data_IF_637454740825
#
_entry.id   IF_637454740825
#
_cell.length_a   1.000
_cell.length_b   1.000
_cell.length_c   1.000
_cell.angle_alpha   90.00
_cell.angle_beta   90.00
_cell.angle_gamma   90.00
#
_symmetry.space_group_name_H-M   'P 1'
#
loop_
_entity.id
_entity.type
_entity.pdbx_description
1 polymer ?
#
# COMPACT_ATOMS: atom_id res chain seq x y z
N UNK A 1 -18.60 -21.61 -5.62
CA UNK A 1 -17.02 -20.95 -6.11
C UNK A 1 -17.09 -20.06 -5.38
N UNK A 2 -15.68 -19.35 -4.73
CA UNK A 2 -15.32 -18.33 -4.23
C UNK A 2 -15.58 -17.05 -4.89
N UNK A 3 -15.93 -16.07 -4.57
CA UNK A 3 -16.22 -14.64 -5.14
C UNK A 3 -15.31 -13.87 -5.25
N UNK A 4 -14.08 -14.26 -5.42
CA UNK A 4 -13.19 -13.56 -5.93
C UNK A 4 -11.55 -13.44 -6.58
N UNK A 5 -11.18 -12.14 -6.94
CA UNK A 5 -10.18 -12.11 -7.99
C UNK A 5 -8.43 -11.96 -7.47
N UNK A 6 -7.91 -12.09 -8.71
CA UNK A 6 -6.54 -11.69 -8.17
C UNK A 6 -6.18 -11.03 -8.69
N UNK A 7 -5.64 -9.52 -7.76
CA UNK A 7 -5.14 -8.57 -8.05
C UNK A 7 -3.83 -7.99 -7.78
N UNK A 8 -3.06 -7.59 -9.25
CA UNK A 8 -1.46 -7.11 -8.34
C UNK A 8 -2.25 -5.71 -8.32
N UNK A 9 -1.81 -4.75 -7.00
CA UNK A 9 -1.54 -3.88 -5.83
C UNK A 9 -0.60 -3.25 -5.55
N UNK A 10 -0.47 -2.17 -6.15
CA UNK A 10 0.96 -1.36 -5.69
C UNK A 10 0.68 -1.29 -4.29
N UNK A 11 1.99 -1.77 -3.55
CA UNK A 11 2.27 -1.47 -2.33
C UNK A 11 2.56 0.25 -2.02
N UNK A 12 1.12 0.81 -1.69
CA UNK A 12 1.06 2.15 -1.29
C UNK A 12 2.13 2.28 -0.13
N UNK A 13 3.13 2.53 -0.14
CA UNK A 13 3.90 3.00 0.65
C UNK A 13 4.38 4.80 0.10
N UNK A 14 4.36 4.83 -0.81
CA UNK A 14 4.85 6.05 -2.07
C UNK A 14 4.54 7.45 -1.29
N UNK A 15 3.15 7.59 -0.55
CA UNK A 15 3.27 8.90 0.08
C UNK A 15 3.96 9.39 1.10
N UNK A 16 4.08 8.22 1.71
CA UNK A 16 5.53 8.76 3.02
C UNK A 16 6.63 8.87 2.84
N UNK A 17 6.93 8.35 1.24
CA UNK A 17 8.47 8.40 0.44
C UNK A 17 8.45 9.51 0.06
N UNK A 18 7.69 9.77 -0.14
CA UNK A 18 7.46 10.94 -1.41
C UNK A 18 7.97 12.48 -0.63
N UNK A 19 6.50 12.54 0.47
CA UNK A 19 6.82 14.05 1.90
C UNK A 19 8.31 13.88 2.27
N UNK A 20 9.11 12.64 2.57
CA UNK A 20 10.38 12.24 2.75
C UNK A 20 11.49 13.25 1.98
N UNK A 21 11.26 12.63 0.65
CA UNK A 21 11.92 12.97 -0.73
C UNK A 21 12.00 14.57 -0.76
N UNK A 22 10.87 14.89 -0.41
CA UNK A 22 10.44 16.29 -0.49
C UNK A 22 11.39 17.38 0.50
N UNK A 23 10.98 16.59 1.77
CA UNK A 23 12.14 17.40 2.79
C UNK A 23 13.24 17.15 2.79
N UNK A 24 13.87 16.21 2.03
CA UNK A 24 15.41 16.44 1.66
C UNK A 24 15.70 17.25 0.93
N UNK A 25 14.97 17.39 0.20
CA UNK A 25 15.26 17.96 -1.30
C UNK A 25 15.05 19.70 -0.88
N UNK A 26 14.64 20.19 -0.22
CA UNK A 26 14.39 21.32 0.38
C UNK A 26 15.14 21.90 1.77
N UNK A 27 15.93 20.38 2.24
CA UNK A 27 17.12 20.66 3.18
C UNK A 27 18.70 20.69 2.34
N UNK A 28 18.41 20.26 1.28
CA UNK A 28 19.65 20.10 0.11
C UNK A 28 19.52 21.75 -0.37
N UNK A 29 18.17 22.51 -0.93
CA UNK A 29 18.39 23.46 -1.81
C UNK A 29 18.80 24.92 -0.59
N UNK A 30 18.41 24.61 0.58
CA UNK A 30 18.84 25.73 1.61
C UNK A 30 20.34 25.63 1.86
N UNK A 31 20.91 24.37 2.04
CA UNK A 31 22.31 24.20 2.61
C UNK A 31 23.43 24.02 0.78
N UNK A 32 22.51 24.78 -0.21
CA UNK A 32 23.34 24.84 -1.67
C UNK A 32 23.79 23.39 -2.25
N UNK A 33 23.21 22.39 -1.97
CA UNK A 33 23.55 21.22 -2.13
C UNK A 33 22.95 20.86 -3.52
N UNK A 34 23.31 20.26 -4.39
CA UNK A 34 23.40 19.51 -5.73
C UNK A 34 22.17 18.38 -5.52
N UNK A 35 21.15 18.27 -5.85
CA UNK A 35 19.75 17.26 -5.78
C UNK A 35 20.84 16.14 -5.89
N UNK A 36 19.75 15.38 -5.17
CA UNK A 36 20.05 13.60 -5.19
C UNK A 36 19.95 13.02 -6.57
N UNK A 37 20.66 11.93 -6.66
CA UNK A 37 20.25 11.15 -8.20
C UNK A 37 19.13 10.47 -7.80
N UNK A 38 18.22 10.37 -8.76
CA UNK A 38 16.91 10.02 -8.81
C UNK A 38 17.14 8.80 -8.58
N UNK A 39 16.39 8.28 -7.58
CA UNK A 39 16.32 6.72 -7.34
C UNK A 39 14.94 6.38 -8.28
N UNK A 40 15.33 4.74 -9.03
CA UNK A 40 14.66 3.90 -9.80
C UNK A 40 13.93 3.29 -8.42
N UNK A 41 12.52 3.78 -8.61
CA UNK A 41 11.71 3.41 -7.58
C UNK A 41 11.30 1.68 -8.49
N UNK A 42 11.69 0.63 -7.89
CA UNK A 42 10.95 -0.51 -8.47
C UNK A 42 9.34 -0.32 -7.65
N UNK A 43 8.30 -0.06 -8.54
CA UNK A 43 6.88 -0.71 -8.60
C UNK A 43 6.89 -1.99 -7.95
N UNK A 44 6.93 -2.19 -6.89
CA UNK A 44 6.71 -3.15 -5.89
C UNK A 44 4.80 -3.07 -6.25
N UNK A 45 4.72 -4.39 -6.99
CA UNK A 45 3.27 -4.85 -6.65
C UNK A 45 3.32 -6.73 -6.21
N UNK A 46 1.75 -6.33 -5.22
CA UNK A 46 1.19 -7.26 -4.34
C UNK A 46 0.42 -8.10 -5.01
N UNK A 47 0.18 -9.51 -5.58
CA UNK A 47 -0.65 -10.16 -5.81
C UNK A 47 -2.07 -10.46 -4.43
N UNK A 48 -2.91 -10.02 -4.64
CA UNK A 48 -3.66 -9.94 -3.21
C UNK A 48 -5.05 -10.45 -4.13
N UNK A 49 -6.08 -11.14 -2.84
CA UNK A 49 -7.23 -11.97 -3.67
C UNK A 49 -7.92 -10.66 -3.06
N UNK A 50 -8.86 -9.95 -3.96
CA UNK A 50 -10.03 -9.09 -4.21
C UNK A 50 -11.75 -9.87 -3.80
N UNK A 51 -12.11 -9.17 -3.25
CA UNK A 51 -13.68 -9.97 -3.17
C UNK A 51 -14.11 -9.10 -4.67
N UNK A 52 -15.23 -10.03 -5.18
CA UNK A 52 -15.92 -9.25 -6.41
C UNK A 52 -16.95 -8.75 -5.84
N UNK A 53 -17.30 -8.81 -4.44
CA UNK A 53 -18.78 -8.80 -3.56
C UNK A 53 -18.40 -7.36 -3.00
N UNK A 54 -17.14 -7.19 -2.32
CA UNK A 54 -16.71 -5.90 -1.88
C UNK A 54 -14.96 -5.91 -1.96
N UNK A 55 -14.89 -4.65 -2.53
CA UNK A 55 -13.43 -4.62 -2.87
C UNK A 55 -12.33 -3.90 -1.49
N UNK A 56 -13.13 -3.98 -0.42
CA UNK A 56 -12.39 -3.39 0.62
C UNK A 56 -12.62 -4.45 1.75
N UNK A 57 -13.33 -5.66 1.53
CA UNK A 57 -12.97 -6.62 2.39
C UNK A 57 -11.76 -7.27 1.89
N UNK A 58 -10.64 -7.38 3.01
CA UNK A 58 -9.58 -8.20 3.22
C UNK A 58 -9.43 -9.68 3.43
N UNK A 59 -8.24 -10.57 2.56
CA UNK A 59 -8.42 -11.87 3.02
C UNK A 59 -7.78 -12.36 3.97
N UNK A 60 -7.56 -12.62 4.96
CA UNK A 60 -7.53 -13.01 6.59
C UNK A 60 -6.88 -14.26 6.49
N UNK A 61 -5.79 -14.62 7.05
CA UNK A 61 -5.25 -15.95 7.15
C UNK A 61 -4.54 -15.75 9.11
N UNK A 62 -5.61 -16.58 9.44
CA UNK A 62 -5.04 -16.51 11.48
C UNK A 62 -5.21 -17.73 11.79
N UNK A 63 -4.13 -17.96 12.22
CA UNK A 63 -4.02 -19.47 13.05
C UNK A 63 -5.60 -19.70 14.28
N UNK A 64 -6.17 -20.70 13.83
CA UNK A 64 -7.72 -21.26 15.27
C UNK A 64 -8.88 -20.16 14.63
N UNK A 65 -8.66 -19.55 13.40
CA UNK A 65 -9.68 -18.62 12.92
C UNK A 65 -10.20 -19.34 11.31
N UNK A 66 -11.52 -19.28 11.23
CA UNK A 66 -11.46 -19.35 9.40
C UNK A 66 -10.96 -18.63 8.54
N UNK A 67 -10.35 -19.50 7.77
CA UNK A 67 -9.79 -18.63 6.23
C UNK A 67 -10.86 -17.81 5.41
N UNK A 68 -10.89 -16.41 5.16
CA UNK A 68 -11.72 -16.27 4.62
C UNK A 68 -11.59 -13.97 3.84
N UNK A 69 -12.12 -13.77 3.24
CA UNK A 69 -12.75 -12.81 3.33
C UNK A 69 -13.26 -12.05 4.25
N UNK A 70 -12.85 -10.92 4.81
CA UNK A 70 -13.19 -10.35 5.97
C UNK A 70 -13.37 -8.53 5.87
N UNK A 71 -14.61 -8.22 6.07
CA UNK A 71 -14.43 -6.52 5.97
C UNK A 71 -14.01 -5.90 7.57
N UNK A 72 -13.39 -4.63 7.74
CA UNK A 72 -12.97 -4.23 9.28
C UNK A 72 -14.00 -3.19 9.48
N UNK A 73 -15.37 -3.52 10.18
CA UNK A 73 -16.82 -2.90 10.18
C UNK A 73 -16.09 -1.48 11.38
N UNK A 74 -16.06 -0.21 10.78
CA UNK A 74 -15.52 0.98 11.40
C UNK A 74 -17.17 1.32 11.65
N UNK A 75 -18.12 1.01 12.39
CA UNK A 75 -19.04 1.63 12.48
C UNK A 75 -18.80 2.58 13.95
N UNK A 76 -19.05 3.93 14.08
CA UNK A 76 -18.91 4.92 14.71
C UNK A 76 -21.13 4.70 15.31
N UNK A 77 -21.17 3.77 16.38
CA UNK A 77 -23.01 4.03 17.18
C UNK A 77 -22.93 5.21 17.70
#
# INVERSE_FOLDING_TARGET
KGKWVKKDVLVNSKDYINTLEQSVEEDRKAHGKKPLRPKVQKAETKNIKQSTTDPDSGYMVRDGKPKGLFYLDHRTA
#
